data_IF_731007104654
#
_entry.id   IF_731007104654
#
_cell.length_a   1.000
_cell.length_b   1.000
_cell.length_c   1.000
_cell.angle_alpha   90.00
_cell.angle_beta   90.00
_cell.angle_gamma   90.00
#
_symmetry.space_group_name_H-M   'P 1'
#
loop_
_entity.id
_entity.type
_entity.pdbx_description
1 polymer ?
#
# COMPACT_ATOMS: atom_id res chain seq x y z
N UNK A 1 18.11 3.64 3.71
CA UNK A 1 19.11 2.41 3.81
C UNK A 1 20.16 2.02 3.23
N UNK A 2 21.22 1.86 4.07
CA UNK A 2 22.39 1.46 3.02
C UNK A 2 22.47 -0.08 2.28
N UNK A 3 22.29 -0.21 1.21
CA UNK A 3 21.92 -1.30 0.97
C UNK A 3 23.53 -2.18 0.27
N UNK A 4 24.70 -1.99 0.58
CA UNK A 4 25.57 -2.59 0.78
C UNK A 4 25.91 -3.85 0.80
N UNK A 5 24.55 -4.66 1.80
CA UNK A 5 24.64 -5.70 2.47
C UNK A 5 23.38 -6.86 1.28
N UNK A 6 22.88 -6.22 0.44
CA UNK A 6 22.00 -7.17 -0.44
C UNK A 6 22.42 -7.85 -1.51
N UNK A 7 22.39 -9.02 -1.82
CA UNK A 7 22.48 -10.18 -2.66
C UNK A 7 21.89 -9.68 -3.83
N UNK A 8 22.54 -10.46 -4.86
CA UNK A 8 21.70 -10.98 -6.34
C UNK A 8 20.23 -11.35 -6.10
N UNK A 9 20.19 -12.45 -5.27
CA UNK A 9 18.65 -13.32 -4.96
C UNK A 9 18.23 -12.25 -4.20
N UNK A 10 18.68 -11.44 -3.59
CA UNK A 10 17.89 -10.67 -2.38
C UNK A 10 16.88 -9.75 -3.27
N UNK A 11 17.68 -9.06 -4.29
CA UNK A 11 17.08 -8.22 -5.33
C UNK A 11 16.17 -8.57 -6.14
N UNK A 12 16.34 -9.51 -6.26
CA UNK A 12 14.76 -10.74 -7.18
C UNK A 12 14.15 -10.52 -6.61
N UNK A 13 14.02 -11.22 -5.16
CA UNK A 13 12.72 -10.92 -3.92
C UNK A 13 12.10 -9.50 -3.89
N UNK A 14 13.12 -8.74 -3.42
CA UNK A 14 12.57 -7.68 -3.60
C UNK A 14 11.81 -6.70 -4.64
N UNK A 15 12.12 -7.19 -6.06
CA UNK A 15 11.44 -6.81 -7.49
C UNK A 15 10.53 -7.58 -7.37
N UNK A 16 10.10 -9.13 -6.97
CA UNK A 16 9.14 -9.76 -6.95
C UNK A 16 8.13 -9.10 -6.35
N UNK A 17 8.40 -8.70 -4.94
CA UNK A 17 7.38 -8.17 -4.03
C UNK A 17 7.00 -6.74 -4.70
N UNK A 18 7.80 -5.91 -5.08
CA UNK A 18 7.03 -4.65 -5.35
C UNK A 18 6.10 -4.99 -7.11
N UNK A 19 6.25 -6.34 -7.82
CA UNK A 19 5.42 -6.39 -8.66
C UNK A 19 3.92 -6.94 -8.04
N UNK A 20 3.89 -7.94 -6.88
CA UNK A 20 3.22 -8.82 -5.65
C UNK A 20 2.39 -7.08 -5.45
N UNK A 21 3.02 -6.02 -5.21
CA UNK A 21 2.29 -4.94 -4.50
C UNK A 21 1.73 -4.26 -5.42
N UNK A 22 2.52 -3.97 -6.41
CA UNK A 22 1.46 -3.19 -7.74
C UNK A 22 0.77 -3.68 -8.06
N UNK A 23 0.44 -4.85 -8.24
CA UNK A 23 -0.64 -5.82 -8.74
C UNK A 23 -2.04 -5.78 -7.68
N UNK A 24 -1.74 -5.96 -6.01
CA UNK A 24 -2.19 -5.75 -5.29
C UNK A 24 -2.73 -4.35 -5.03
N UNK A 25 -1.83 -3.36 -5.18
CA UNK A 25 -2.51 -1.66 -5.75
C UNK A 25 -3.29 -1.36 -6.34
N UNK A 26 -3.04 -1.82 -7.75
CA UNK A 26 -4.21 -1.55 -8.80
C UNK A 26 -5.74 -2.72 -8.36
N UNK A 27 -5.56 -3.50 -7.88
CA UNK A 27 -6.79 -4.40 -7.55
C UNK A 27 -7.75 -3.43 -6.44
N UNK A 28 -6.88 -3.06 -5.96
CA UNK A 28 -7.61 -1.98 -4.69
C UNK A 28 -7.76 -0.65 -4.60
N UNK A 29 -7.43 -0.56 -5.34
CA UNK A 29 -7.54 1.07 -6.18
C UNK A 29 -8.67 0.79 -6.73
N UNK A 30 -8.96 -0.03 -7.66
CA UNK A 30 -9.67 -0.05 -8.99
C UNK A 30 -11.25 -0.53 -7.74
N UNK A 31 -11.28 -1.28 -7.02
CA UNK A 31 -12.62 -1.48 -6.22
C UNK A 31 -13.15 0.00 -5.18
N UNK A 32 -11.90 0.31 -4.90
CA UNK A 32 -11.78 2.28 -3.95
C UNK A 32 -12.67 2.83 -5.36
N UNK A 33 -12.17 2.86 -6.44
CA UNK A 33 -13.13 3.85 -7.03
C UNK A 33 -14.44 3.77 -7.25
N UNK A 34 -15.08 2.28 -7.46
CA UNK A 34 -16.47 1.58 -7.64
C UNK A 34 -17.10 2.40 -6.45
N UNK A 35 -16.78 1.78 -5.20
CA UNK A 35 -17.25 1.89 -4.07
C UNK A 35 -17.30 3.82 -3.72
N UNK A 36 -16.30 4.31 -4.42
CA UNK A 36 -16.08 5.76 -4.16
C UNK A 36 -17.19 6.80 -5.10
N UNK A 37 -17.17 6.11 -6.01
CA UNK A 37 -18.39 6.35 -7.14
C UNK A 37 -19.98 6.24 -6.80
N UNK A 38 -20.07 5.37 -6.40
CA UNK A 38 -21.36 4.77 -5.59
C UNK A 38 -22.20 5.54 -4.74
N UNK A 39 -20.92 5.92 -3.60
CA UNK A 39 -21.28 6.95 -2.20
C UNK A 39 -20.87 8.51 -2.89
N UNK A 40 -20.38 8.87 -3.95
CA UNK A 40 -20.80 10.45 -4.15
C UNK A 40 -21.99 10.14 -5.26
N UNK A 41 -22.55 9.19 -5.88
CA UNK A 41 -23.58 9.46 -6.34
C UNK A 41 -25.23 9.52 -5.12
N UNK A 42 -24.95 8.60 -4.48
CA UNK A 42 -25.58 8.48 -3.03
C UNK A 42 -25.77 10.28 -2.46
N UNK A 43 -24.69 10.69 -2.24
CA UNK A 43 -24.46 11.96 -1.72
C UNK A 43 -25.18 12.90 -2.47
N UNK A 44 -24.97 12.73 -3.85
CA UNK A 44 -25.44 14.02 -4.61
C UNK A 44 -27.50 13.59 -5.19
N UNK A 45 -28.17 12.22 -4.42
CA UNK A 45 -29.24 12.34 -4.47
C UNK A 45 -29.88 12.69 -3.40
N UNK A 46 -30.98 13.87 -3.43
CA UNK A 46 -31.58 14.44 -2.27
C UNK A 46 -32.46 13.83 -1.87
N UNK A 47 -33.23 12.62 -2.24
CA UNK A 47 -33.90 11.17 -1.29
C UNK A 47 -32.87 10.41 -0.97
N UNK A 48 -31.69 10.54 -0.52
CA UNK A 48 -30.56 9.61 0.05
C UNK A 48 -30.59 10.48 1.35
N UNK A 49 -30.48 9.13 2.59
CA UNK A 49 -30.02 9.90 3.62
C UNK A 49 -28.39 10.13 3.99
N UNK A 50 -27.52 9.37 3.19
CA UNK A 50 -26.29 10.54 3.20
C UNK A 50 -25.97 11.08 3.54
N UNK A 51 -25.36 11.67 4.45
CA UNK A 51 -24.33 13.20 4.58
C UNK A 51 -23.29 13.33 4.34
N UNK A 52 -22.36 12.65 4.95
CA UNK A 52 -21.01 12.26 4.36
C UNK A 52 -20.52 10.98 4.53
N UNK A 53 -18.99 10.49 3.79
CA UNK A 53 -18.59 9.06 3.46
C UNK A 53 -16.71 9.34 4.00
N UNK A 54 -16.58 8.34 4.94
CA UNK A 54 -14.92 7.94 4.55
C UNK A 54 -14.38 6.72 4.26
N UNK A 55 -13.69 6.63 3.05
CA UNK A 55 -12.85 5.53 2.47
C UNK A 55 -11.18 4.97 3.01
N UNK A 56 -11.21 4.35 4.03
CA UNK A 56 -10.04 3.90 4.36
C UNK A 56 -9.43 2.53 3.57
N UNK A 57 -8.24 2.23 3.19
CA UNK A 57 -7.14 1.19 3.31
C UNK A 57 -6.39 0.86 4.10
N UNK A 58 -6.58 -0.11 4.96
CA UNK A 58 -5.39 -0.84 5.73
C UNK A 58 -4.70 -1.80 5.42
N UNK A 59 -3.44 -2.06 4.87
CA UNK A 59 -2.47 -2.99 4.18
C UNK A 59 -1.47 -3.45 5.37
N UNK A 60 -1.58 -4.79 5.95
CA UNK A 60 -1.00 -5.03 7.01
C UNK A 60 0.14 -6.03 6.42
N UNK A 61 1.12 -6.09 6.82
CA UNK A 61 2.36 -6.85 6.44
C UNK A 61 2.57 -7.65 7.78
N UNK A 62 2.68 -9.25 7.19
CA UNK A 62 2.72 -10.03 7.92
C UNK A 62 4.10 -11.02 7.73
N UNK A 63 4.88 -11.26 8.95
CA UNK A 63 5.78 -12.57 9.28
C UNK A 63 5.76 -13.22 8.58
N UNK A 64 6.75 -13.71 7.63
CA UNK A 64 6.69 -15.00 6.97
C UNK A 64 6.58 -16.13 8.48
N UNK A 65 5.41 -17.46 7.92
CA UNK A 65 6.03 -18.36 8.88
C UNK A 65 6.27 -19.19 9.51
N UNK A 66 7.81 -19.35 8.61
CA UNK A 66 9.07 -20.10 8.63
C UNK A 66 10.36 -18.97 9.42
N UNK A 67 10.11 -17.52 9.65
CA UNK A 67 10.77 -17.24 10.37
C UNK A 67 11.33 -17.30 12.32
N UNK A 68 12.25 -17.07 12.68
CA UNK A 68 12.77 -17.61 13.44
C UNK A 68 11.49 -17.50 14.72
N UNK A 69 11.25 -15.70 14.30
CA UNK A 69 10.57 -14.65 15.04
C UNK A 69 8.86 -14.93 15.09
N UNK A 70 8.78 -15.84 14.65
CA UNK A 70 7.38 -15.71 13.87
C UNK A 70 6.57 -16.97 15.38
N UNK A 71 5.40 -16.20 16.11
CA UNK A 71 4.87 -16.92 17.34
C UNK A 71 3.15 -17.07 16.16
N UNK A 72 2.92 -18.06 16.39
CA UNK A 72 1.40 -18.71 15.91
C UNK A 72 0.43 -18.18 16.41
N UNK A 73 0.33 -17.40 17.53
CA UNK A 73 -0.82 -17.13 18.21
C UNK A 73 -0.52 -15.60 18.64
N UNK A 74 -0.22 -15.20 18.11
CA UNK A 74 0.16 -13.77 17.66
C UNK A 74 -0.26 -13.11 16.15
N UNK A 75 -0.04 -11.80 16.28
CA UNK A 75 -0.62 -10.83 14.86
C UNK A 75 0.42 -11.12 13.83
N UNK A 76 1.73 -11.24 14.26
CA UNK A 76 3.02 -10.99 13.15
C UNK A 76 3.26 -9.79 12.81
N UNK A 77 2.77 -8.97 12.40
CA UNK A 77 2.64 -7.68 11.64
C UNK A 77 4.20 -7.11 11.82
N UNK A 78 4.35 -6.72 10.95
CA UNK A 78 5.93 -6.18 10.34
C UNK A 78 5.46 -4.54 10.77
N UNK A 79 4.62 -4.39 9.90
CA UNK A 79 3.95 -2.60 9.47
C UNK A 79 2.30 -2.89 8.74
N UNK A 80 1.56 -1.61 9.60
CA UNK A 80 0.49 -1.08 9.10
C UNK A 80 0.64 -0.10 8.37
N UNK A 81 0.07 -0.25 6.57
CA UNK A 81 0.29 1.59 6.26
C UNK A 81 -1.21 1.30 6.20
N UNK A 82 -1.73 2.89 6.01
CA UNK A 82 -3.02 3.47 6.64
C UNK A 82 -2.85 4.33 4.95
N UNK A 83 -4.22 4.26 4.32
CA UNK A 83 -4.47 5.42 3.42
C UNK A 83 -6.09 6.04 3.47
N UNK A 84 -6.12 7.25 3.13
CA UNK A 84 -7.61 7.56 2.95
C UNK A 84 -7.80 7.62 1.25
N UNK A 85 -9.01 7.30 1.02
CA UNK A 85 -9.33 7.52 -0.39
C UNK A 85 -10.84 7.81 -0.50
N UNK A 86 -11.14 8.24 0.08
CA UNK A 86 -12.74 9.23 -0.42
C UNK A 86 -11.94 10.36 -1.50
N UNK A 87 -12.99 10.10 -2.40
CA UNK A 87 -12.95 11.06 -3.60
C UNK A 87 -12.06 10.82 -4.77
N UNK A 88 -11.29 9.62 -4.45
CA UNK A 88 -10.71 8.74 -5.67
C UNK A 88 -10.83 8.74 -6.59
N UNK A 89 -12.56 8.89 -6.97
CA UNK A 89 -12.81 8.41 -8.36
C UNK A 89 -12.35 10.08 -9.15
N UNK A 90 -12.75 10.96 -8.75
CA UNK A 90 -12.89 12.25 -9.15
C UNK A 90 -11.34 13.08 -9.74
N UNK A 91 -10.29 12.73 -8.35
CA UNK A 91 -8.89 13.43 -9.08
C UNK A 91 -8.14 12.08 -8.54
N UNK A 92 -8.00 11.18 -9.24
CA UNK A 92 -6.77 9.97 -9.48
C UNK A 92 -5.01 10.57 -9.48
N UNK A 93 -4.81 11.63 -9.92
CA UNK A 93 -3.62 12.41 -10.22
C UNK A 93 -3.07 12.93 -8.48
N UNK A 94 -4.13 13.46 -7.92
CA UNK A 94 -3.60 13.59 -6.43
C UNK A 94 -3.04 12.57 -5.43
N UNK A 95 -3.88 11.48 -5.85
CA UNK A 95 -3.65 10.24 -5.06
C UNK A 95 -2.26 9.95 -4.89
N UNK A 96 -1.42 9.45 -4.72
CA UNK A 96 0.36 8.76 -4.82
C UNK A 96 0.09 7.23 -5.51
N UNK A 97 -1.13 7.24 -5.33
CA UNK A 97 -1.41 5.69 -6.44
C UNK A 97 -1.65 5.59 -7.45
N UNK A 98 -0.87 6.44 -8.23
CA UNK A 98 -0.88 6.42 -9.81
C UNK A 98 0.27 5.42 -10.07
N UNK A 99 0.19 5.98 -11.52
CA UNK A 99 1.19 4.94 -12.57
C UNK A 99 2.79 5.44 -12.24
N UNK A 100 3.14 6.72 -11.77
CA UNK A 100 4.42 7.31 -11.49
C UNK A 100 5.47 6.08 -10.93
N UNK A 101 6.55 6.94 -10.92
CA UNK A 101 7.87 5.27 -10.59
C UNK A 101 8.03 6.34 -9.20
N UNK A 102 7.69 5.62 -8.16
CA UNK A 102 7.89 6.16 -7.06
C UNK A 102 9.17 5.78 -6.57
N UNK A 103 10.36 5.66 -6.67
CA UNK A 103 12.02 5.35 -6.77
C UNK A 103 12.53 6.42 -6.31
N UNK A 104 13.16 6.23 -5.12
CA UNK A 104 13.67 7.42 -4.37
C UNK A 104 15.16 7.59 -4.62
N UNK A 105 15.83 6.44 -5.20
CA UNK A 105 17.00 6.09 -5.20
C UNK A 105 17.39 6.65 -6.89
N UNK A 106 16.77 6.90 -8.00
CA UNK A 106 16.38 7.86 -9.29
C UNK A 106 17.93 8.59 -9.05
N UNK A 107 17.85 9.49 -8.61
CA UNK A 107 18.69 10.43 -8.14
C UNK A 107 20.20 9.83 -7.25
N UNK A 108 21.17 8.72 -6.80
CA UNK A 108 21.72 8.07 -6.21
C UNK A 108 22.85 7.51 -7.30
N UNK A 109 23.45 7.92 -7.12
CA UNK A 109 24.57 7.60 -8.74
C UNK A 109 25.04 6.06 -8.72
N UNK A 110 25.07 5.50 -7.20
CA UNK A 110 26.13 4.01 -7.68
C UNK A 110 24.70 2.90 -6.63
N UNK A 111 23.12 3.59 -6.56
CA UNK A 111 22.45 2.86 -5.62
C UNK A 111 22.15 1.06 -6.94
N UNK A 112 21.90 0.60 -6.22
CA UNK A 112 21.68 -0.68 -7.07
C UNK A 112 19.94 -1.04 -7.65
N UNK A 113 19.48 -0.55 -6.81
CA UNK A 113 17.91 -0.39 -7.89
C UNK A 113 17.71 1.63 -8.20
N UNK A 114 18.96 1.35 -8.51
CA UNK A 114 18.31 3.55 -9.49
C UNK A 114 17.54 3.30 -10.58
N UNK A 115 17.41 2.36 -11.37
CA UNK A 115 16.67 2.03 -12.45
C UNK A 115 15.35 1.40 -12.42
N UNK A 116 15.18 0.87 -11.54
CA UNK A 116 13.94 0.13 -11.26
C UNK A 116 12.50 1.05 -10.88
N UNK A 117 11.49 0.33 -11.43
CA UNK A 117 10.26 1.15 -11.09
C UNK A 117 9.94 0.49 -10.07
N UNK A 118 9.58 1.56 -8.68
CA UNK A 118 9.22 1.63 -7.44
C UNK A 118 7.24 1.65 -7.35
N UNK A 119 6.43 1.03 -7.51
CA UNK A 119 4.82 1.39 -6.98
C UNK A 119 4.85 1.82 -5.60
N UNK A 120 3.85 2.66 -5.65
CA UNK A 120 3.55 3.43 -4.28
C UNK A 120 3.64 2.69 -2.60
N UNK A 121 3.12 1.39 -2.95
CA UNK A 121 3.13 0.36 -1.69
C UNK A 121 4.88 0.07 -1.33
N UNK A 122 5.38 -0.71 -2.47
CA UNK A 122 7.42 -0.83 -2.36
C UNK A 122 7.90 -0.08 -1.78
N UNK A 123 7.57 1.37 -2.14
CA UNK A 123 8.27 2.81 -1.64
C UNK A 123 8.23 3.02 -0.14
N UNK A 124 6.45 2.87 0.26
CA UNK A 124 6.03 3.28 1.28
C UNK A 124 6.85 2.49 2.76
N UNK A 125 6.79 1.15 2.00
CA UNK A 125 7.69 -0.04 2.94
C UNK A 125 9.05 0.85 3.74
N UNK A 126 9.69 1.31 2.44
CA UNK A 126 11.16 1.30 3.16
C UNK A 126 11.42 2.95 3.05
N UNK A 127 10.22 4.11 2.98
CA UNK A 127 10.46 5.39 3.10
C UNK A 127 9.63 5.97 4.00
N UNK A 128 8.02 5.37 4.40
CA UNK A 128 7.29 5.60 4.88
C UNK A 128 7.16 4.87 6.46
N UNK A 129 7.93 3.58 6.81
CA UNK A 129 7.68 2.54 7.38
C UNK A 129 9.28 2.63 8.42
N UNK A 130 9.50 2.15 9.44
CA UNK A 130 10.72 1.55 10.66
C UNK A 130 11.48 0.34 9.75
N UNK A 131 10.81 -0.35 8.29
CA UNK A 131 11.38 -1.70 8.47
C UNK A 131 12.93 -1.57 7.44
N UNK A 132 13.51 -2.27 7.41
CA UNK A 132 14.77 -2.26 7.28
C UNK A 132 14.47 -3.29 5.75
N UNK A 133 15.55 -3.78 5.11
CA UNK A 133 15.56 -4.45 3.74
C UNK A 133 15.13 -5.83 4.25
N UNK A 134 16.04 -6.41 5.25
CA UNK A 134 15.79 -7.65 5.88
C UNK A 134 14.21 -7.38 5.99
N UNK A 135 13.45 -7.32 6.97
CA UNK A 135 12.11 -6.88 7.27
C UNK A 135 11.47 -7.46 6.30
N UNK A 136 11.43 -6.12 5.02
CA UNK A 136 10.89 -6.30 3.63
C UNK A 136 10.76 -7.63 3.52
N UNK A 137 11.56 -8.12 3.19
CA UNK A 137 12.86 -10.01 2.93
C UNK A 137 11.80 -10.80 3.44
N UNK A 138 11.36 -10.65 4.73
CA UNK A 138 10.92 -11.60 5.90
C UNK A 138 9.34 -11.07 6.07
N UNK A 139 8.57 -10.62 4.62
CA UNK A 139 6.97 -10.04 4.43
C UNK A 139 6.54 -11.63 3.95
N UNK A 140 5.72 -12.24 4.41
CA UNK A 140 5.56 -13.39 4.12
C UNK A 140 3.92 -13.03 3.02
N UNK A 141 3.00 -12.62 4.31
CA UNK A 141 1.21 -12.61 3.79
C UNK A 141 1.27 -10.61 3.40
N UNK A 142 0.06 -10.72 3.21
CA UNK A 142 -0.27 -9.15 3.01
C UNK A 142 -1.39 -9.03 2.85
N UNK A 143 -2.22 -9.06 4.00
CA UNK A 143 -3.73 -8.43 4.18
C UNK A 143 -3.87 -7.15 3.89
N UNK A 144 -5.21 -6.96 3.51
CA UNK A 144 -5.88 -5.01 2.84
C UNK A 144 -7.62 -5.45 2.99
N UNK A 145 -7.75 -4.30 3.90
CA UNK A 145 -8.95 -4.28 4.12
C UNK A 145 -9.48 -2.45 3.81
N UNK A 146 -10.80 -2.76 3.04
CA UNK A 146 -11.11 -1.25 2.21
C UNK A 146 -12.51 -1.17 3.38
N UNK A 147 -12.27 0.11 4.24
CA UNK A 147 -13.39 0.61 5.04
C UNK A 147 -14.15 1.63 4.48
N UNK A 148 -15.68 1.47 4.90
CA UNK A 148 -15.98 2.55 4.51
C UNK A 148 -17.02 3.06 5.67
N UNK A 149 -16.74 3.95 6.18
CA UNK A 149 -17.72 4.68 6.94
C UNK A 149 -18.98 5.63 6.15
N UNK A 150 -20.14 5.50 6.73
CA UNK A 150 -21.23 6.49 6.47
C UNK A 150 -21.45 7.66 7.32
N UNK A 151 -21.78 8.47 7.14
CA UNK A 151 -21.33 9.57 8.47
C UNK A 151 -22.91 10.23 8.11
N UNK A 152 -23.69 10.39 8.91
CA UNK A 152 -25.43 11.80 9.63
C UNK A 152 -25.05 12.32 10.54
N UNK A 153 -25.87 13.19 10.35
CA UNK A 153 -25.51 14.40 11.18
C UNK A 153 -27.18 14.61 12.12
N UNK A 154 -27.58 15.35 12.74
CA UNK A 154 -28.79 15.68 13.55
C UNK A 154 -29.05 16.97 13.24
#
# INVERSE_FOLDING_TARGET
MDVKDLTIYQLKELQSLNIRLKNLQDKLIKEAIKIDKDLIYKLSNKDDLLEDYEIELEIKFVLKENHPSYKKDDDNFLTIIYEYLKRISIKRSIYPWNDSNHNEFNSWENHIMKDDYHCWLFHSLYDHSDLNWEDILNIGEIYSDIKVTYQYYD
#
